data_IF_293771783774
#
_entry.id   IF_293771783774
#
_cell.length_a   1.000
_cell.length_b   1.000
_cell.length_c   1.000
_cell.angle_alpha   90.00
_cell.angle_beta   90.00
_cell.angle_gamma   90.00
#
_symmetry.space_group_name_H-M   'P 1'
#
loop_
_entity.id
_entity.type
_entity.pdbx_description
1 polymer ?
#
# COMPACT_ATOMS: atom_id res chain seq x y z
N UNK A 1 -33.01 0.18 0.19
CA UNK A 1 -32.85 1.79 0.28
C UNK A 1 -31.60 2.11 0.78
N UNK A 2 -31.29 1.27 1.56
CA UNK A 2 -30.46 2.28 2.29
C UNK A 2 -28.74 2.11 1.72
N UNK A 3 -28.62 0.70 1.48
CA UNK A 3 -27.38 0.64 0.28
C UNK A 3 -27.48 1.57 -1.24
N UNK A 4 -28.64 1.72 -1.47
CA UNK A 4 -28.82 2.82 -2.86
C UNK A 4 -28.33 4.27 -2.76
N UNK A 5 -28.95 5.08 -1.26
CA UNK A 5 -28.54 5.86 -0.73
C UNK A 5 -27.22 6.12 -0.34
N UNK A 6 -26.92 5.14 0.25
CA UNK A 6 -24.91 4.92 0.67
C UNK A 6 -23.93 5.13 -0.62
N UNK A 7 -24.47 4.37 -1.63
CA UNK A 7 -24.01 4.80 -3.21
C UNK A 7 -24.17 5.60 -3.58
N UNK A 8 -25.32 6.64 -3.34
CA UNK A 8 -25.36 7.74 -4.30
C UNK A 8 -24.65 8.50 -3.27
N UNK A 9 -24.88 8.76 -2.28
CA UNK A 9 -23.96 10.11 -1.47
C UNK A 9 -22.28 9.32 -1.72
N UNK A 10 -22.23 7.84 -1.69
CA UNK A 10 -20.69 7.97 -2.24
C UNK A 10 -20.09 8.69 -3.14
N UNK A 11 -20.33 8.39 -4.55
CA UNK A 11 -21.16 8.93 -5.91
C UNK A 11 -20.83 10.39 -5.73
N UNK A 12 -21.52 11.00 -5.34
CA UNK A 12 -21.64 12.93 -5.19
C UNK A 12 -20.02 13.30 -4.50
N UNK A 13 -19.85 12.32 -3.17
CA UNK A 13 -18.40 12.61 -2.76
C UNK A 13 -17.77 12.58 -3.32
N UNK A 14 -17.28 11.78 -4.11
CA UNK A 14 -16.58 11.28 -5.19
C UNK A 14 -16.06 13.00 -6.29
N UNK A 15 -17.30 12.61 -6.96
CA UNK A 15 -17.27 14.14 -7.91
C UNK A 15 -17.13 15.60 -7.35
N UNK A 16 -17.67 15.31 -6.07
CA UNK A 16 -17.42 16.59 -5.20
C UNK A 16 -15.68 17.15 -5.08
N UNK A 17 -14.90 16.17 -4.92
CA UNK A 17 -13.39 15.96 -4.86
C UNK A 17 -13.00 16.87 -5.83
N UNK A 18 -13.29 16.76 -6.68
CA UNK A 18 -12.92 17.45 -8.29
C UNK A 18 -13.80 18.46 -8.68
N UNK A 19 -14.83 18.91 -7.78
CA UNK A 19 -15.61 19.90 -8.25
C UNK A 19 -16.51 19.52 -9.68
N UNK A 20 -16.88 18.40 -9.74
CA UNK A 20 -18.01 18.41 -10.51
C UNK A 20 -19.51 17.87 -9.80
N UNK A 21 -20.62 18.71 -10.67
CA UNK A 21 -21.61 18.63 -10.48
C UNK A 21 -23.01 18.14 -11.00
N UNK A 22 -22.46 17.52 -12.12
CA UNK A 22 -23.06 16.22 -13.13
C UNK A 22 -22.36 15.00 -12.87
N UNK A 23 -23.51 13.70 -13.12
CA UNK A 23 -23.17 12.40 -13.18
C UNK A 23 -22.85 12.39 -15.12
N UNK A 24 -23.64 13.26 -15.82
CA UNK A 24 -23.46 13.12 -17.25
C UNK A 24 -21.95 13.55 -17.30
N UNK A 25 -21.41 14.51 -17.00
CA UNK A 25 -19.73 15.27 -17.35
C UNK A 25 -18.79 14.08 -16.54
N UNK A 26 -19.54 13.59 -15.30
CA UNK A 26 -18.32 12.56 -14.76
C UNK A 26 -18.37 11.37 -15.88
N UNK A 27 -19.57 11.12 -16.02
CA UNK A 27 -19.19 9.55 -16.77
C UNK A 27 -18.19 9.73 -18.36
N UNK A 28 -17.01 8.86 -18.07
CA UNK A 28 -16.35 8.83 -19.60
C UNK A 28 -15.09 9.89 -19.11
N UNK A 29 -15.39 11.00 -18.00
CA UNK A 29 -14.13 11.86 -17.87
C UNK A 29 -12.79 11.18 -17.51
N UNK A 30 -12.64 9.90 -16.97
CA UNK A 30 -11.70 9.22 -16.70
C UNK A 30 -10.66 9.56 -15.61
N UNK A 31 -11.18 9.90 -14.83
CA UNK A 31 -10.85 11.09 -13.22
C UNK A 31 -10.12 9.53 -12.53
N UNK A 32 -9.36 8.83 -12.98
CA UNK A 32 -8.44 8.40 -11.88
C UNK A 32 -6.61 8.31 -12.30
N UNK A 33 -5.51 7.40 -11.48
CA UNK A 33 -4.35 7.15 -12.28
C UNK A 33 -4.50 5.87 -12.13
N UNK A 34 -4.33 4.99 -13.42
CA UNK A 34 -3.68 3.85 -13.11
C UNK A 34 -2.46 3.39 -12.76
N UNK A 35 -2.41 2.48 -11.31
CA UNK A 35 -1.03 2.64 -10.80
C UNK A 35 -0.88 0.90 -10.82
N UNK A 36 0.14 0.70 -11.36
CA UNK A 36 0.61 -1.13 -11.67
C UNK A 36 0.21 -1.74 -12.32
N UNK A 37 -0.57 -1.24 -13.36
CA UNK A 37 -1.19 -1.53 -14.92
C UNK A 37 -0.54 -1.30 -15.64
N UNK A 38 0.28 -2.21 -16.73
CA UNK A 38 0.84 -2.46 -18.00
C UNK A 38 0.36 -1.71 -19.06
N UNK A 39 0.75 -1.09 -19.47
CA UNK A 39 0.90 -0.04 -20.39
C UNK A 39 -0.37 -0.61 -21.67
N UNK A 40 0.03 -1.49 -22.19
CA UNK A 40 -1.25 -2.59 -23.11
C UNK A 40 -2.66 -2.82 -22.54
N UNK A 41 -2.69 -2.91 -21.23
CA UNK A 41 -3.97 -3.20 -19.94
C UNK A 41 -4.74 -1.81 -20.34
N UNK A 42 -3.82 -0.72 -20.20
CA UNK A 42 -4.79 0.27 -19.79
C UNK A 42 -5.00 1.32 -21.54
N UNK A 43 -4.10 0.77 -22.90
CA UNK A 43 -4.43 1.20 -23.80
C UNK A 43 -5.90 0.89 -24.51
N UNK A 44 -5.95 -0.95 -24.18
CA UNK A 44 -6.57 -0.93 -24.61
C UNK A 44 -8.45 -1.44 -23.82
N UNK A 45 -8.25 -0.84 -22.31
CA UNK A 45 -9.11 -0.85 -21.54
C UNK A 45 -9.73 0.46 -20.91
N UNK A 46 -8.47 1.57 -20.90
CA UNK A 46 -8.82 2.83 -20.05
C UNK A 46 -8.00 4.42 -21.02
N UNK A 47 -8.03 3.50 -22.19
CA UNK A 47 -7.21 4.44 -23.07
C UNK A 47 -7.70 6.13 -22.29
N UNK A 48 -6.64 6.88 -22.33
CA UNK A 48 -6.26 8.26 -22.42
C UNK A 48 -6.51 8.48 -20.47
N UNK A 49 -6.34 6.82 -19.84
CA UNK A 49 -5.77 7.23 -18.17
C UNK A 49 -4.28 7.31 -18.18
N UNK A 50 -3.95 8.34 -17.29
CA UNK A 50 -2.73 8.45 -16.83
C UNK A 50 -2.24 7.21 -16.32
N UNK A 51 -1.02 6.26 -16.84
CA UNK A 51 -0.27 5.21 -16.00
C UNK A 51 1.03 5.88 -16.21
N UNK A 52 1.60 6.11 -14.94
CA UNK A 52 3.07 6.41 -14.43
C UNK A 52 4.08 5.20 -14.54
N UNK A 53 3.54 4.24 -13.45
CA UNK A 53 4.00 2.99 -12.94
C UNK A 53 3.47 1.71 -14.05
N UNK A 54 3.86 1.46 -14.30
CA UNK A 54 3.37 0.00 -15.30
C UNK A 54 3.37 -0.85 -14.24
N UNK A 55 2.60 -2.72 -14.54
CA UNK A 55 2.84 -3.66 -14.30
C UNK A 55 2.28 -4.46 -14.66
N UNK A 56 1.13 -5.00 -14.04
CA UNK A 56 0.77 -6.26 -14.28
C UNK A 56 -0.25 -6.29 -15.79
N UNK A 57 0.02 -7.20 -16.35
CA UNK A 57 -0.46 -7.34 -17.94
C UNK A 57 -1.93 -8.34 -17.84
N UNK A 58 -2.25 -8.56 -18.97
CA UNK A 58 -3.60 -9.65 -19.26
C UNK A 58 -3.50 -10.77 -18.68
N UNK A 59 -2.20 -11.43 -19.23
CA UNK A 59 -1.63 -12.69 -18.63
C UNK A 59 -2.02 -12.96 -17.20
N UNK A 60 -0.92 -11.90 -16.33
CA UNK A 60 -1.37 -11.76 -15.02
C UNK A 60 -2.51 -11.58 -14.57
N UNK A 61 -3.43 -10.83 -14.45
CA UNK A 61 -4.63 -10.30 -14.61
C UNK A 61 -5.68 -11.69 -14.78
N UNK A 62 -5.55 -12.51 -15.52
CA UNK A 62 -6.10 -13.67 -16.24
C UNK A 62 -5.74 -14.41 -15.12
N UNK A 63 -4.25 -15.13 -14.72
CA UNK A 63 -4.18 -16.13 -13.59
C UNK A 63 -4.99 -15.83 -12.06
N UNK A 64 -4.42 -14.25 -12.19
CA UNK A 64 -5.12 -13.80 -10.38
C UNK A 64 -6.62 -14.06 -10.48
N UNK A 65 -7.60 -13.52 -11.72
CA UNK A 65 -8.64 -13.97 -11.59
C UNK A 65 -9.28 -15.71 -11.67
N UNK A 66 -8.09 -16.40 -12.68
CA UNK A 66 -8.51 -18.07 -11.99
C UNK A 66 -8.07 -18.29 -10.58
N UNK A 67 -7.26 -17.79 -9.85
CA UNK A 67 -6.76 -18.09 -8.36
C UNK A 67 -8.36 -17.43 -7.67
N UNK A 68 -8.92 -16.53 -7.98
CA UNK A 68 -9.98 -15.79 -7.30
C UNK A 68 -10.89 -17.48 -7.21
N UNK A 69 -11.03 -17.48 -8.52
CA UNK A 69 -12.10 -18.49 -8.83
C UNK A 69 -11.99 -19.99 -8.28
N UNK A 70 -10.83 -20.10 -7.92
CA UNK A 70 -10.13 -21.83 -7.77
C UNK A 70 -10.35 -21.54 -6.10
N UNK A 71 -9.94 -20.21 -5.35
CA UNK A 71 -10.72 -19.98 -3.79
C UNK A 71 -12.06 -20.58 -3.93
N UNK A 72 -13.28 -19.86 -4.79
CA UNK A 72 -14.21 -19.80 -4.92
C UNK A 72 -14.93 -21.56 -4.92
N UNK A 73 -14.45 -21.67 -5.95
CA UNK A 73 -14.69 -23.22 -6.37
C UNK A 73 -14.06 -24.00 -6.44
N UNK A 74 -13.22 -24.63 -5.79
CA UNK A 74 -12.21 -25.84 -5.63
C UNK A 74 -12.25 -27.21 -6.68
N UNK A 75 -11.63 -26.99 -8.05
CA UNK A 75 -11.40 -28.30 -8.51
C UNK A 75 -11.35 -29.83 -8.17
N UNK A 76 -10.77 -29.36 -6.75
CA UNK A 76 -10.48 -30.83 -5.83
C UNK A 76 -12.16 -31.01 -5.21
N UNK A 77 -12.82 -30.46 -5.52
CA UNK A 77 -13.89 -30.45 -4.08
C UNK A 77 -14.98 -31.42 -4.86
N UNK A 78 -15.00 -32.71 -3.32
CA UNK A 78 -15.77 -33.53 -3.75
C UNK A 78 -17.40 -33.72 -3.25
N UNK A 79 -17.35 -32.08 -2.18
CA UNK A 79 -18.48 -32.24 -1.73
C UNK A 79 -19.91 -31.05 -2.96
N UNK A 80 -21.41 -31.12 -2.27
CA UNK A 80 -22.11 -30.09 -2.52
C UNK A 80 -21.29 -28.62 -2.35
N UNK A 81 -21.47 -27.60 -3.59
CA UNK A 81 -21.40 -26.44 -2.98
C UNK A 81 -21.27 -25.43 -1.99
N UNK A 82 -22.89 -25.74 -1.44
CA UNK A 82 -23.07 -25.32 -0.32
C UNK A 82 -23.15 -25.74 0.88
N UNK A 83 -22.08 -26.82 0.86
CA UNK A 83 -21.02 -27.73 2.08
C UNK A 83 -19.75 -27.19 1.97
N UNK A 84 -19.02 -26.51 0.95
CA UNK A 84 -17.84 -26.51 1.16
C UNK A 84 -17.28 -24.98 1.62
N UNK A 85 -18.17 -24.17 2.05
CA UNK A 85 -17.51 -22.94 2.44
C UNK A 85 -18.05 -23.06 3.62
N UNK A 86 -16.61 -22.55 4.54
CA UNK A 86 -16.83 -21.86 5.81
C UNK A 86 -17.48 -19.84 5.47
N UNK A 87 -16.63 -19.74 6.76
CA UNK A 87 -16.87 -18.29 6.75
C UNK A 87 -15.70 -18.04 5.81
N UNK A 88 -16.30 -16.66 5.12
CA UNK A 88 -15.36 -15.75 4.18
C UNK A 88 -13.64 -15.69 4.94
N UNK A 89 -12.50 -15.50 5.16
CA UNK A 89 -11.33 -15.34 5.07
C UNK A 89 -11.63 -14.22 5.18
N UNK A 90 -10.71 -13.63 6.09
CA UNK A 90 -10.64 -12.33 6.75
C UNK A 90 -9.18 -11.55 6.70
N UNK A 91 -8.99 -11.11 5.17
CA UNK A 91 -7.38 -10.97 5.05
C UNK A 91 -6.81 -9.48 6.13
N UNK A 92 -7.54 -9.12 6.60
CA UNK A 92 -6.83 -7.47 7.21
C UNK A 92 -7.03 -6.81 6.57
N UNK A 93 -7.76 -6.22 5.51
CA UNK A 93 -7.69 -5.18 4.70
C UNK A 93 -7.19 -4.17 5.18
N UNK A 94 -8.65 -3.77 6.01
CA UNK A 94 -8.75 -2.74 7.15
C UNK A 94 -8.00 -2.30 8.06
N UNK A 95 -7.87 -3.33 9.04
CA UNK A 95 -7.30 -3.50 10.11
C UNK A 95 -6.76 -4.75 10.31
N UNK A 96 -5.28 -4.55 11.01
CA UNK A 96 -4.12 -5.73 11.17
C UNK A 96 -4.68 -6.72 11.96
N UNK A 97 -4.36 -7.96 11.07
CA UNK A 97 -4.44 -8.96 11.43
C UNK A 97 -3.20 -10.09 11.41
N UNK A 98 -3.11 -10.83 12.83
CA UNK A 98 -2.20 -11.60 12.30
C UNK A 98 -2.27 -13.32 11.60
N UNK A 99 -0.76 -13.71 11.01
CA UNK A 99 -1.16 -14.27 10.37
C UNK A 99 -0.27 -14.23 8.86
N UNK A 100 0.32 -15.28 8.14
CA UNK A 100 1.02 -15.09 7.16
C UNK A 100 0.03 -14.90 5.71
N UNK A 101 -0.98 -15.04 5.31
CA UNK A 101 -1.75 -15.00 4.64
C UNK A 101 -2.52 -13.37 5.01
N UNK A 102 -2.47 -12.86 6.24
CA UNK A 102 -2.72 -11.22 6.18
C UNK A 102 -2.05 -10.18 5.48
N UNK A 103 -2.91 -9.36 5.34
CA UNK A 103 -2.38 -7.65 4.96
C UNK A 103 -1.43 -7.29 5.70
N UNK A 104 -0.31 -7.25 5.23
CA UNK A 104 0.81 -6.29 5.49
C UNK A 104 0.59 -4.74 5.93
N UNK A 105 1.28 -4.46 7.21
CA UNK A 105 0.45 -2.70 7.71
C UNK A 105 1.86 -2.08 8.10
N UNK A 106 1.71 -1.18 7.88
CA UNK A 106 2.67 -0.59 8.14
C UNK A 106 2.97 0.26 9.77
N UNK A 107 1.74 0.09 10.34
CA UNK A 107 1.32 0.07 11.48
C UNK A 107 1.32 -1.00 12.43
N UNK A 108 2.57 -2.08 12.45
CA UNK A 108 2.48 -3.39 12.54
C UNK A 108 2.46 -2.78 14.47
N UNK A 109 2.11 -4.03 15.40
CA UNK A 109 1.99 -4.01 16.77
C UNK A 109 3.64 -4.20 16.92
N UNK A 110 4.46 -5.16 16.58
CA UNK A 110 6.10 -5.35 17.23
C UNK A 110 6.86 -4.15 16.57
N UNK A 111 6.57 -3.26 15.48
CA UNK A 111 7.14 -2.39 15.29
C UNK A 111 6.85 -1.09 16.12
N UNK A 112 5.28 -0.62 16.72
CA UNK A 112 5.12 0.20 17.08
C UNK A 112 5.94 0.01 18.77
N UNK A 113 5.43 -1.75 19.73
CA UNK A 113 6.14 -1.81 20.52
C UNK A 113 7.37 -1.41 20.73
N UNK A 114 8.66 -1.83 19.68
CA UNK A 114 10.22 -1.34 19.52
C UNK A 114 10.23 0.33 19.79
N UNK A 115 9.12 0.64 18.66
CA UNK A 115 9.73 2.52 18.75
C UNK A 115 9.11 3.22 20.20
N UNK A 116 7.91 2.27 20.93
CA UNK A 116 7.64 2.61 22.22
C UNK A 116 8.89 2.81 23.01
N UNK A 117 9.30 1.49 23.20
CA UNK A 117 10.80 1.04 24.16
C UNK A 117 11.99 1.91 23.78
N UNK A 118 12.03 2.14 22.72
CA UNK A 118 13.27 2.89 22.22
C UNK A 118 13.16 4.06 22.76
N UNK A 119 11.90 4.83 22.49
CA UNK A 119 11.33 6.54 22.63
C UNK A 119 11.12 6.32 24.88
N UNK A 120 10.62 5.57 25.23
CA UNK A 120 11.19 5.38 26.81
C UNK A 120 11.82 5.30 27.41
N UNK A 121 12.77 4.53 27.04
CA UNK A 121 13.98 4.04 27.62
C UNK A 121 15.26 4.60 26.95
N UNK A 122 15.06 5.27 26.22
CA UNK A 122 16.68 5.48 25.16
C UNK A 122 17.29 4.62 24.89
N UNK A 123 16.60 3.69 24.10
CA UNK A 123 17.51 2.34 24.12
C UNK A 123 17.88 2.50 22.61
N UNK A 124 19.15 2.72 22.06
CA UNK A 124 19.20 2.48 20.69
C UNK A 124 19.16 0.71 20.43
N UNK A 125 19.99 -0.15 20.86
CA UNK A 125 19.29 -1.53 21.12
C UNK A 125 18.04 -1.76 20.48
N UNK A 126 16.61 -0.89 21.24
CA UNK A 126 15.30 -1.47 20.92
C UNK A 126 15.04 -0.24 19.15
N UNK A 127 15.92 0.78 19.24
CA UNK A 127 16.01 2.15 18.01
C UNK A 127 16.17 1.28 16.87
N UNK A 128 17.10 0.44 16.99
CA UNK A 128 17.85 -0.74 15.47
C UNK A 128 16.92 -1.66 15.08
N UNK A 129 16.45 -2.70 16.23
CA UNK A 129 15.28 -3.30 15.99
C UNK A 129 14.53 -2.98 15.52
N UNK A 130 13.70 -1.66 16.03
CA UNK A 130 12.66 -1.20 15.12
C UNK A 130 12.59 -0.31 13.79
N UNK A 131 14.05 -0.35 13.53
CA UNK A 131 14.03 0.24 12.61
C UNK A 131 14.30 -0.68 11.18
N UNK A 132 14.84 -1.44 11.49
CA UNK A 132 15.29 -3.22 10.97
C UNK A 132 14.03 -3.85 10.59
N UNK A 133 12.96 -4.04 11.01
CA UNK A 133 11.77 -4.43 11.05
C UNK A 133 10.90 -3.27 10.37
N UNK A 134 10.79 -2.02 10.31
CA UNK A 134 10.15 -0.92 9.74
C UNK A 134 10.38 -1.10 8.46
N UNK A 135 12.06 -1.21 8.03
CA UNK A 135 12.11 -1.14 7.07
C UNK A 135 12.31 -2.30 5.95
N UNK A 136 12.38 -3.86 6.39
CA UNK A 136 11.40 -4.72 6.17
C UNK A 136 9.83 -4.82 5.64
N UNK A 137 9.35 -3.63 6.42
CA UNK A 137 7.63 -3.84 5.98
C UNK A 137 7.48 -2.78 4.77
N UNK A 138 8.20 -1.59 4.25
CA UNK A 138 8.86 -0.97 3.98
C UNK A 138 8.93 -1.50 2.22
N UNK A 139 9.78 -2.36 2.19
CA UNK A 139 9.86 -3.38 1.13
C UNK A 139 8.84 -3.90 0.92
N UNK A 140 8.01 -4.24 1.46
CA UNK A 140 6.73 -5.35 0.99
C UNK A 140 5.67 -4.63 0.50
N UNK A 141 5.35 -3.08 1.14
CA UNK A 141 4.26 -2.49 1.24
C UNK A 141 4.48 -1.36 0.04
N UNK A 142 5.16 -0.37 -0.49
CA UNK A 142 5.41 0.75 -0.62
C UNK A 142 6.36 0.87 -1.61
N UNK A 143 6.48 1.71 -2.67
CA UNK A 143 7.12 2.04 -3.66
C UNK A 143 8.56 2.55 -3.29
N UNK A 144 8.93 3.25 -2.20
CA UNK A 144 10.27 3.40 -2.10
C UNK A 144 10.80 2.48 -1.07
N UNK A 145 10.59 1.34 -0.99
CA UNK A 145 10.89 -0.09 -0.92
C UNK A 145 11.23 -0.91 -1.30
N UNK A 146 11.54 -0.53 -3.02
CA UNK A 146 11.69 -1.34 -4.09
C UNK A 146 12.90 -0.11 -4.67
N UNK A 147 13.39 0.70 -4.14
CA UNK A 147 14.41 1.75 -4.36
C UNK A 147 15.61 1.04 -3.69
N UNK A 148 16.71 0.91 -4.19
CA UNK A 148 18.18 1.33 -3.31
C UNK A 148 18.82 2.46 -3.25
N UNK A 149 19.98 2.42 -2.16
CA UNK A 149 21.19 2.92 -2.29
C UNK A 149 21.94 2.54 -3.04
N UNK A 150 22.49 2.91 -4.50
CA UNK A 150 23.70 2.29 -5.37
C UNK A 150 25.12 2.63 -4.21
N UNK A 151 26.05 2.06 -3.87
CA UNK A 151 26.87 2.10 -3.24
C UNK A 151 28.16 3.38 -3.48
N UNK A 152 28.76 3.75 -2.81
CA UNK A 152 29.25 5.37 -2.85
C UNK A 152 30.14 5.33 -3.75
N UNK A 153 31.29 3.98 -4.40
CA UNK A 153 32.18 3.55 -5.35
C UNK A 153 31.29 3.79 -6.61
N UNK A 154 30.04 3.00 -6.80
CA UNK A 154 29.61 3.51 -8.47
C UNK A 154 29.75 4.74 -8.65
N UNK A 155 29.42 5.89 -7.86
CA UNK A 155 29.63 7.47 -7.55
C UNK A 155 31.22 7.53 -7.99
N UNK A 156 31.98 7.21 -7.97
CA UNK A 156 33.60 7.45 -7.75
C UNK A 156 33.91 8.17 -6.39
N UNK A 157 32.82 7.65 -5.51
CA UNK A 157 33.18 8.32 -3.80
C UNK A 157 33.12 7.32 -2.98
N UNK A 158 34.17 7.93 -2.13
CA UNK A 158 34.21 6.98 -0.60
C UNK A 158 33.35 7.06 0.49
N UNK A 159 33.25 6.57 1.38
CA UNK A 159 32.25 6.98 2.62
C UNK A 159 32.95 8.09 3.43
N UNK A 160 32.37 8.94 3.98
CA UNK A 160 32.82 10.18 4.74
C UNK A 160 32.74 9.58 6.46
N UNK A 161 33.70 10.10 6.85
CA UNK A 161 33.46 10.05 8.45
C UNK A 161 32.00 10.89 9.11
N UNK A 162 31.87 10.46 10.18
CA UNK A 162 30.31 10.86 10.90
C UNK A 162 30.80 12.15 11.04
N UNK A 163 31.43 12.55 11.53
CA UNK A 163 31.98 13.63 12.22
C UNK A 163 31.83 14.89 11.05
N UNK A 164 32.09 14.19 9.78
CA UNK A 164 32.18 15.47 9.17
C UNK A 164 30.55 15.26 8.56
N UNK A 165 29.69 14.48 9.10
CA UNK A 165 27.90 14.99 8.43
C UNK A 165 27.51 16.02 9.40
N UNK A 166 26.43 16.73 9.01
CA UNK A 166 25.68 17.64 9.63
C UNK A 166 25.25 16.88 10.99
N UNK A 167 25.46 17.59 12.36
CA UNK A 167 24.96 17.16 13.74
C UNK A 167 23.27 17.25 13.29
N UNK A 168 23.10 16.12 14.86
CA UNK A 168 21.38 16.06 14.81
C UNK A 168 20.54 17.13 15.21
N UNK A 169 21.04 17.82 15.84
CA UNK A 169 21.01 19.46 15.99
C UNK A 169 20.27 20.37 15.10
N UNK A 170 21.19 19.99 14.04
CA UNK A 170 20.76 20.76 12.64
C UNK A 170 19.38 20.18 11.29
N UNK A 171 19.91 19.10 11.64
CA UNK A 171 18.99 17.92 10.96
C UNK A 171 17.28 17.92 11.29
N UNK A 172 17.23 18.02 12.99
CA UNK A 172 16.13 17.91 13.37
C UNK A 172 15.25 19.36 13.09
N UNK A 173 16.10 20.48 12.72
CA UNK A 173 15.12 21.65 12.39
C UNK A 173 14.56 21.20 11.25
N UNK A 174 14.63 20.56 10.27
CA UNK A 174 13.48 19.86 9.36
C UNK A 174 13.03 19.17 9.48
N UNK A 175 12.62 18.94 10.81
CA UNK A 175 11.58 17.56 10.55
C UNK A 175 10.04 18.94 11.22
N UNK A 176 9.18 18.43 10.69
CA UNK A 176 7.92 18.91 11.66
C UNK A 176 6.77 17.93 11.89
N UNK A 177 6.37 18.51 13.32
CA UNK A 177 4.95 17.43 13.73
C UNK A 177 3.83 18.03 12.47
N UNK A 178 2.91 17.36 12.20
CA UNK A 178 2.08 17.85 11.16
C UNK A 178 0.94 18.41 12.26
N UNK A 179 -0.11 19.35 12.12
CA UNK A 179 -1.17 19.50 12.93
C UNK A 179 -1.75 18.58 12.96
N UNK A 180 -2.11 18.13 14.09
CA UNK A 180 -3.98 17.46 14.16
C UNK A 180 -4.78 17.98 15.19
N UNK A 181 -6.14 18.23 14.94
CA UNK A 181 -6.68 19.04 15.64
C UNK A 181 -6.93 18.49 17.14
N UNK A 182 -7.15 19.63 17.77
CA UNK A 182 -7.65 19.35 19.60
C UNK A 182 -8.74 18.89 19.64
#
# INVERSE_FOLDING_TARGET
YNYQKAVGKGLLKVMAKMGISTLRSYKGAQIADAIGLSKDVVDMCFDGVASKLGGLGFEKLGLRAMEVHERGFPSTATAPVDQLYGALGNEGQFNYRQGDDAEKHMNDPMVIAKLQEAARTNSRAAYSQFAALHNNLVKQSSIRGQLDFKPPRQYGRSAVPLDSVEPASELVKRFRTGAMSY
#
